data_IF_408707151551
#
_entry.id   IF_408707151551
#
_cell.length_a   1.000
_cell.length_b   1.000
_cell.length_c   1.000
_cell.angle_alpha   90.00
_cell.angle_beta   90.00
_cell.angle_gamma   90.00
#
_symmetry.space_group_name_H-M   'P 1'
#
loop_
_entity.id
_entity.type
_entity.pdbx_description
1 polymer ?
#
# COMPACT_ATOMS: atom_id res chain seq x y z
N UNK A 1 3.72 6.60 13.58
CA UNK A 1 2.26 6.00 13.07
C UNK A 1 1.95 6.36 14.86
N UNK A 2 0.19 6.67 14.56
CA UNK A 2 -0.36 6.96 15.56
C UNK A 2 -0.52 5.58 16.61
N UNK A 3 -0.72 5.63 17.54
CA UNK A 3 -1.11 4.25 18.73
C UNK A 3 -2.72 4.16 18.07
N UNK A 4 -3.06 2.47 17.92
CA UNK A 4 -4.01 1.96 17.56
C UNK A 4 -5.04 1.48 18.52
N UNK A 5 -6.38 2.65 18.74
CA UNK A 5 -7.37 2.52 20.36
C UNK A 5 -8.12 1.33 20.02
N UNK A 6 -8.42 0.48 21.15
CA UNK A 6 -8.63 -0.94 20.78
C UNK A 6 -10.16 -0.34 20.86
N UNK A 7 -10.96 -0.72 20.07
CA UNK A 7 -12.83 -0.70 19.49
C UNK A 7 -13.34 -1.21 21.38
N UNK A 8 -12.65 -2.33 21.56
CA UNK A 8 -13.51 -2.72 23.02
C UNK A 8 -12.80 -2.33 24.35
N UNK A 9 -11.67 -2.53 24.56
CA UNK A 9 -11.44 -2.27 25.76
C UNK A 9 -10.81 -0.88 25.84
N UNK A 10 -11.08 0.07 25.02
CA UNK A 10 -10.42 1.19 24.83
C UNK A 10 -8.96 1.55 25.45
N UNK A 11 -7.98 1.13 25.24
CA UNK A 11 -6.65 1.08 25.53
C UNK A 11 -6.05 1.37 24.21
N UNK A 12 -5.03 2.10 24.58
CA UNK A 12 -3.31 2.49 23.39
C UNK A 12 -2.98 1.44 22.89
N UNK A 13 -2.91 0.92 22.00
CA UNK A 13 -1.91 -0.57 21.54
C UNK A 13 -1.09 0.04 20.69
N UNK A 14 0.20 -0.18 20.80
CA UNK A 14 1.15 0.33 19.70
C UNK A 14 1.24 0.07 18.38
N UNK A 15 1.34 0.97 17.63
CA UNK A 15 1.16 1.11 16.38
C UNK A 15 1.91 -0.06 15.79
N UNK A 16 0.91 -0.74 15.10
CA UNK A 16 1.90 -1.88 14.15
C UNK A 16 2.58 -1.98 13.32
N UNK A 17 4.06 -2.51 13.32
CA UNK A 17 5.53 -2.34 12.88
C UNK A 17 4.78 -2.38 11.41
N UNK A 18 4.98 -1.21 10.59
CA UNK A 18 4.95 -1.31 8.98
C UNK A 18 5.63 -2.62 8.19
N UNK A 19 6.71 -2.93 8.47
CA UNK A 19 7.59 -3.96 8.00
C UNK A 19 6.88 -4.99 8.28
N UNK A 20 6.45 -5.59 9.22
CA UNK A 20 5.37 -6.59 9.59
C UNK A 20 4.28 -6.51 8.75
N UNK A 21 3.59 -5.58 8.72
CA UNK A 21 2.27 -5.45 8.37
C UNK A 21 2.60 -5.69 6.54
N UNK A 22 3.44 -5.45 5.73
CA UNK A 22 3.79 -5.44 4.51
C UNK A 22 3.97 -7.36 4.32
N UNK A 23 4.94 -7.64 5.14
CA UNK A 23 5.31 -8.79 5.22
C UNK A 23 4.01 -10.15 5.00
N UNK A 24 3.12 -9.25 6.23
CA UNK A 24 2.08 -10.07 6.46
C UNK A 24 0.96 -10.16 5.43
N UNK A 25 0.73 -9.07 4.72
CA UNK A 25 0.10 -8.44 3.45
C UNK A 25 1.10 -9.60 2.13
N UNK A 26 2.16 -9.68 2.11
CA UNK A 26 2.64 -10.33 1.08
C UNK A 26 2.37 -12.28 1.24
N UNK A 27 2.31 -12.64 2.46
CA UNK A 27 2.30 -14.06 3.00
C UNK A 27 0.93 -14.04 2.96
N UNK A 28 -0.01 -13.50 3.19
CA UNK A 28 -1.50 -13.66 3.29
C UNK A 28 -2.06 -13.78 2.37
N UNK A 29 -1.46 -12.61 1.23
CA UNK A 29 -2.47 -12.20 0.19
C UNK A 29 -3.75 -10.94 0.40
N UNK A 30 -4.03 -10.52 -1.06
CA UNK A 30 -4.90 -9.46 -0.49
C UNK A 30 -6.72 -9.62 -1.59
N UNK A 31 -7.37 -10.54 -0.67
CA UNK A 31 -8.52 -10.37 -1.29
C UNK A 31 -9.22 -9.65 -2.03
N UNK A 32 -9.06 -7.86 -1.91
CA UNK A 32 -9.49 -6.99 -2.68
C UNK A 32 -8.97 -6.83 -3.93
N UNK A 33 -7.59 -6.71 -3.80
CA UNK A 33 -6.47 -6.56 -5.10
C UNK A 33 -6.45 -8.24 -5.96
N UNK A 34 -6.92 -9.40 -5.74
CA UNK A 34 -6.32 -10.46 -6.31
C UNK A 34 -5.37 -11.23 -6.08
N UNK A 35 -5.01 -10.80 -5.04
CA UNK A 35 -3.65 -11.39 -4.41
C UNK A 35 -3.68 -12.54 -3.62
N UNK A 36 -2.98 -13.86 -4.11
CA UNK A 36 -3.33 -15.17 -3.83
C UNK A 36 -2.04 -15.12 -2.28
N UNK A 37 -3.01 -15.73 -1.24
CA UNK A 37 -1.94 -16.46 -0.20
C UNK A 37 -0.46 -16.75 -1.01
N UNK A 38 0.56 -16.82 -0.14
CA UNK A 38 1.77 -17.42 -0.76
C UNK A 38 1.80 -18.62 0.36
N UNK A 39 1.44 -18.11 1.45
CA UNK A 39 1.46 -19.18 2.23
C UNK A 39 0.01 -19.88 3.20
N UNK A 40 -0.66 -20.64 2.62
CA UNK A 40 -1.94 -21.15 2.61
C UNK A 40 -1.95 -22.18 4.23
N UNK A 41 -1.02 -22.19 4.55
CA UNK A 41 -0.87 -23.44 5.40
C UNK A 41 -1.40 -23.35 6.13
N UNK A 42 -2.00 -24.51 7.43
CA UNK A 42 -2.58 -24.71 8.36
C UNK A 42 -2.57 -23.56 9.88
N UNK A 43 -3.82 -23.18 9.33
CA UNK A 43 -4.19 -22.37 10.46
C UNK A 43 -4.27 -22.62 11.95
N UNK A 44 -4.08 -22.56 13.14
CA UNK A 44 -4.49 -23.07 14.41
C UNK A 44 -5.79 -22.97 14.48
N UNK A 45 -6.53 -24.16 14.73
CA UNK A 45 -7.67 -24.01 15.12
C UNK A 45 -8.46 -23.02 16.12
N UNK A 46 -9.42 -22.42 15.73
CA UNK A 46 -10.01 -21.34 16.62
C UNK A 46 -9.04 -19.98 16.28
N UNK A 47 -8.12 -19.66 15.75
CA UNK A 47 -7.68 -18.58 14.80
C UNK A 47 -7.56 -18.35 13.48
N UNK A 48 -7.68 -17.27 13.40
CA UNK A 48 -6.87 -15.89 12.10
C UNK A 48 -5.82 -16.46 11.63
N UNK A 49 -5.03 -16.67 12.84
CA UNK A 49 -3.52 -15.81 12.78
C UNK A 49 -2.68 -17.29 11.85
N UNK A 50 -2.30 -17.11 11.16
CA UNK A 50 -0.80 -18.60 10.20
C UNK A 50 0.03 -18.60 11.32
N UNK A 51 0.13 -19.67 11.70
CA UNK A 51 1.32 -20.05 12.62
C UNK A 51 2.60 -20.30 11.84
N UNK A 52 3.62 -19.22 12.63
CA UNK A 52 4.56 -19.01 12.52
C UNK A 52 5.12 -17.78 11.55
N UNK A 53 3.94 -16.75 11.48
CA UNK A 53 4.43 -15.65 10.63
C UNK A 53 5.31 -14.94 11.20
N UNK A 54 5.01 -14.55 12.88
CA UNK A 54 5.92 -13.58 13.66
C UNK A 54 7.52 -14.54 13.97
N UNK A 55 7.77 -15.55 13.90
CA UNK A 55 8.85 -16.20 13.87
C UNK A 55 9.66 -16.13 12.74
N UNK A 56 9.13 -16.12 11.78
CA UNK A 56 9.91 -16.11 10.33
C UNK A 56 10.17 -14.67 10.30
N UNK A 57 9.19 -13.64 10.41
CA UNK A 57 9.49 -12.50 10.00
C UNK A 57 10.62 -12.00 11.25
N UNK A 58 10.41 -12.23 12.46
CA UNK A 58 11.89 -12.33 13.53
C UNK A 58 12.79 -12.67 12.65
N UNK A 59 13.36 -13.65 11.88
CA UNK A 59 14.85 -13.97 11.36
C UNK A 59 15.02 -13.82 9.84
N UNK A 60 13.61 -12.76 9.21
CA UNK A 60 13.87 -13.31 7.71
C UNK A 60 15.16 -12.57 7.03
N UNK A 61 15.72 -11.64 7.88
CA UNK A 61 16.79 -10.78 7.67
C UNK A 61 18.19 -11.52 7.50
N UNK A 62 17.98 -12.65 8.72
CA UNK A 62 19.70 -13.38 9.04
C UNK A 62 19.50 -14.66 7.77
N UNK A 63 17.81 -14.83 7.48
CA UNK A 63 17.44 -16.42 6.72
C UNK A 63 17.38 -17.08 7.57
N UNK A 64 16.85 -16.93 8.95
CA UNK A 64 17.40 -18.34 9.80
C UNK A 64 16.73 -19.10 10.04
N UNK A 65 16.18 -20.31 10.85
CA UNK A 65 15.40 -21.55 10.53
C UNK A 65 13.57 -21.51 10.40
N UNK A 66 13.78 -20.14 11.19
CA UNK A 66 11.61 -20.08 11.02
C UNK A 66 11.53 -19.54 9.38
N UNK A 67 12.49 -18.67 8.81
CA UNK A 67 12.08 -18.09 7.94
C UNK A 67 12.04 -19.58 6.46
N UNK A 68 13.37 -20.02 7.21
CA UNK A 68 13.43 -21.34 6.12
C UNK A 68 12.53 -22.57 6.00
N UNK A 69 12.08 -22.62 7.40
CA UNK A 69 11.41 -23.50 7.29
C UNK A 69 10.16 -23.24 6.98
N UNK A 70 9.38 -22.19 6.71
CA UNK A 70 8.53 -21.20 5.76
C UNK A 70 8.32 -21.65 4.81
N UNK A 71 9.73 -20.72 4.04
CA UNK A 71 9.66 -20.31 2.32
C UNK A 71 10.00 -21.66 1.89
N UNK A 72 10.26 -22.55 2.38
CA UNK A 72 10.65 -23.93 1.49
C UNK A 72 10.00 -25.10 1.70
N UNK A 73 8.42 -24.50 2.01
CA UNK A 73 6.95 -24.94 2.14
C UNK A 73 6.67 -25.64 0.46
N UNK A 74 6.23 -26.23 0.36
CA UNK A 74 5.34 -26.40 -0.80
C UNK A 74 3.79 -26.79 -0.59
N UNK A 75 3.04 -26.26 -1.66
CA UNK A 75 1.43 -26.76 -1.39
C UNK A 75 0.82 -27.29 -2.33
N UNK A 76 -0.05 -27.53 -2.89
CA UNK A 76 -0.66 -28.00 -3.89
C UNK A 76 -2.18 -27.40 -4.49
N UNK A 77 -2.60 -26.61 -4.91
CA UNK A 77 -3.74 -25.78 -5.08
C UNK A 77 -4.90 -26.73 -5.76
N UNK A 78 -6.72 -25.98 -6.11
CA UNK A 78 -6.84 -26.82 -6.57
C UNK A 78 -7.37 -27.54 -7.86
N UNK A 79 -5.97 -26.64 -8.66
CA UNK A 79 -6.18 -27.25 -10.14
C UNK A 79 -4.96 -28.49 -10.18
N UNK A 80 -4.28 -28.83 -8.74
CA UNK A 80 -3.05 -29.80 -8.79
C UNK A 80 -2.21 -29.17 -9.17
N UNK A 81 -1.61 -27.56 -9.16
CA UNK A 81 -0.80 -27.10 -9.36
C UNK A 81 0.41 -27.26 -7.76
N UNK A 82 1.57 -27.38 -8.34
CA UNK A 82 2.38 -27.44 -7.00
C UNK A 82 3.02 -26.04 -6.74
N UNK A 83 3.02 -25.19 -5.53
CA UNK A 83 3.60 -23.80 -5.37
C UNK A 83 4.87 -23.96 -4.33
N UNK A 84 5.33 -23.19 -4.19
CA UNK A 84 6.48 -23.40 -3.36
C UNK A 84 6.10 -21.41 -2.74
N UNK A 85 6.02 -21.37 -1.68
CA UNK A 85 5.86 -20.26 -0.57
C UNK A 85 6.68 -19.43 -0.86
N UNK A 86 8.72 -19.90 -1.15
CA UNK A 86 9.16 -18.42 -1.30
C UNK A 86 8.63 -17.77 -2.68
N UNK A 87 8.53 -18.61 -3.78
CA UNK A 87 7.90 -18.30 -5.22
C UNK A 87 6.82 -17.46 -5.31
N UNK A 88 5.94 -18.07 -4.50
CA UNK A 88 4.63 -17.10 -4.38
C UNK A 88 5.10 -15.35 -3.39
N UNK A 89 5.72 -15.84 -2.68
CA UNK A 89 6.41 -14.94 -1.75
C UNK A 89 6.42 -13.21 -2.41
N UNK A 90 7.25 -13.97 -3.39
CA UNK A 90 8.52 -13.03 -4.17
C UNK A 90 7.48 -12.32 -4.94
N UNK A 91 6.67 -13.27 -5.60
CA UNK A 91 5.83 -12.37 -6.75
C UNK A 91 4.48 -11.40 -6.02
N UNK A 92 4.34 -11.82 -4.41
CA UNK A 92 3.26 -10.73 -4.40
C UNK A 92 4.35 -9.57 -3.51
N UNK A 93 5.45 -9.82 -3.21
CA UNK A 93 6.24 -8.73 -2.76
C UNK A 93 6.18 -7.78 -4.14
N UNK A 94 6.44 -7.97 -5.28
CA UNK A 94 6.40 -7.49 -6.58
C UNK A 94 5.21 -5.93 -6.28
N UNK A 95 4.03 -7.18 -6.44
CA UNK A 95 2.73 -6.56 -6.34
C UNK A 95 2.39 -5.80 -5.46
N UNK A 96 2.99 -6.20 -3.92
CA UNK A 96 2.35 -4.97 -2.61
C UNK A 96 3.68 -3.92 -2.24
N UNK A 97 4.55 -4.31 -2.48
CA UNK A 97 5.98 -3.67 -1.91
C UNK A 97 6.27 -2.73 -2.99
N UNK A 98 5.78 -1.16 -3.11
CA UNK A 98 5.76 -0.19 -3.91
C UNK A 98 7.35 -0.14 -3.78
N UNK A 99 7.89 -0.03 -3.28
CA UNK A 99 9.78 -0.25 -3.23
C UNK A 99 10.53 -1.13 -4.40
N UNK A 100 9.78 -2.59 -4.18
CA UNK A 100 10.07 -3.61 -5.19
C UNK A 100 9.46 -3.63 -6.85
N UNK A 101 8.95 -2.70 -7.06
CA UNK A 101 8.77 -2.25 -8.55
C UNK A 101 10.16 -2.51 -9.24
N UNK A 102 9.74 -3.07 -10.81
CA UNK A 102 10.66 -3.25 -11.82
C UNK A 102 11.43 -1.95 -12.22
N UNK A 103 12.72 -1.80 -12.74
CA UNK A 103 13.20 -0.77 -13.30
C UNK A 103 12.52 0.39 -13.97
N UNK A 104 11.88 -0.16 -14.84
CA UNK A 104 10.89 0.34 -16.37
C UNK A 104 9.94 1.24 -15.50
N UNK A 105 9.16 0.30 -14.66
CA UNK A 105 8.08 1.11 -14.17
C UNK A 105 8.26 2.05 -13.12
N UNK A 106 9.27 2.08 -12.28
CA UNK A 106 9.83 2.94 -11.44
C UNK A 106 10.03 4.00 -12.27
N UNK A 107 11.00 3.93 -13.36
CA UNK A 107 11.54 4.85 -14.29
C UNK A 107 10.28 5.59 -14.77
N UNK A 108 9.11 5.30 -15.17
CA UNK A 108 8.15 5.98 -15.82
C UNK A 108 7.25 6.68 -14.45
N UNK A 109 7.26 5.86 -13.27
CA UNK A 109 6.60 6.66 -12.03
C UNK A 109 7.25 8.07 -11.93
N UNK A 110 9.01 7.89 -11.74
CA UNK A 110 10.10 9.52 -11.80
C UNK A 110 9.36 10.33 -12.96
N UNK A 111 9.64 9.52 -13.41
CA UNK A 111 9.04 10.94 -14.98
C UNK A 111 7.76 11.25 -14.97
N UNK A 112 6.62 11.08 -14.61
CA UNK A 112 5.67 11.48 -14.22
C UNK A 112 5.94 12.40 -12.61
N UNK A 113 6.31 11.81 -11.96
CA UNK A 113 7.14 12.84 -10.69
C UNK A 113 7.26 13.68 -11.12
N UNK A 114 8.70 13.41 -11.62
CA UNK A 114 9.34 14.84 -11.93
C UNK A 114 8.67 16.14 -13.34
N UNK A 115 7.79 15.52 -13.97
CA UNK A 115 7.30 16.35 -14.46
C UNK A 115 5.71 17.09 -14.07
N UNK A 116 5.47 16.57 -13.18
CA UNK A 116 4.49 17.18 -12.31
C UNK A 116 4.76 17.86 -10.73
N UNK A 117 6.20 17.84 -10.32
CA UNK A 117 7.13 18.50 -9.46
C UNK A 117 7.22 19.95 -10.01
N UNK A 118 7.88 19.75 -11.09
CA UNK A 118 7.90 21.07 -11.74
C UNK A 118 6.96 22.36 -11.49
N UNK A 119 7.37 23.34 -10.73
CA UNK A 119 6.09 24.41 -10.88
C UNK A 119 6.24 24.99 -12.72
N UNK A 120 4.85 24.86 -12.82
CA UNK A 120 3.83 25.44 -14.16
C UNK A 120 3.56 27.31 -13.51
N UNK A 121 3.83 27.25 -14.11
CA UNK A 121 3.54 29.01 -14.07
C UNK A 121 1.76 28.71 -14.21
N UNK A 122 1.19 29.05 -13.59
CA UNK A 122 -0.10 28.89 -13.31
C UNK A 122 -1.09 30.61 -13.52
N UNK A 123 -1.21 31.00 -14.38
CA UNK A 123 -1.89 32.20 -14.31
C UNK A 123 -3.87 32.32 -14.24
N UNK A 124 -4.25 33.23 -13.74
CA UNK A 124 -5.65 33.19 -13.74
C UNK A 124 -6.29 31.93 -12.64
N UNK A 125 -5.71 31.80 -11.60
CA UNK A 125 -6.22 30.56 -11.12
C UNK A 125 -7.44 30.72 -10.71
N UNK A 126 -8.19 32.20 -10.12
CA UNK A 126 -9.73 32.30 -10.00
C UNK A 126 -10.67 31.75 -11.31
N UNK A 127 -10.03 32.35 -12.33
CA UNK A 127 -11.03 31.97 -13.71
C UNK A 127 -11.17 30.19 -14.05
N UNK A 128 -9.69 29.47 -13.67
CA UNK A 128 -9.37 28.18 -13.44
C UNK A 128 -10.09 27.92 -13.19
N UNK A 129 -10.09 27.69 -11.44
CA UNK A 129 -11.55 27.53 -10.60
C UNK A 129 -12.84 27.34 -10.54
N UNK A 130 -13.26 28.96 -11.24
CA UNK A 130 -14.85 28.56 -11.87
C UNK A 130 -14.71 27.88 -13.04
N UNK A 131 -14.23 28.00 -13.38
CA UNK A 131 -14.76 27.00 -15.40
C UNK A 131 -14.29 25.09 -14.22
N UNK A 132 -13.92 24.83 -13.42
CA UNK A 132 -13.81 23.56 -12.91
C UNK A 132 -14.56 23.48 -11.97
N UNK A 133 -15.18 24.82 -11.16
CA UNK A 133 -16.41 24.87 -10.54
C UNK A 133 -17.38 24.12 -11.48
N UNK A 134 -17.64 24.84 -12.57
CA UNK A 134 -18.75 24.95 -13.62
C UNK A 134 -19.02 23.75 -14.17
N UNK A 135 -18.20 23.05 -14.83
CA UNK A 135 -17.75 21.75 -15.46
C UNK A 135 -18.55 21.04 -14.36
N UNK A 136 -18.40 20.73 -12.89
CA UNK A 136 -18.66 20.17 -11.75
C UNK A 136 -20.04 20.12 -10.75
N UNK A 137 -20.78 21.25 -11.74
CA UNK A 137 -21.83 21.69 -10.77
C UNK A 137 -21.70 22.04 -9.70
N UNK A 138 -20.55 22.66 -8.77
CA UNK A 138 -19.77 22.81 -7.59
C UNK A 138 -20.32 24.41 -7.39
N UNK A 139 -21.95 25.42 -7.90
CA UNK A 139 -21.96 26.38 -7.32
C UNK A 139 -21.54 26.92 -6.00
N UNK A 140 -21.70 26.25 -4.85
CA UNK A 140 -21.51 27.12 -3.70
C UNK A 140 -20.04 27.43 -3.83
N UNK A 141 -19.02 26.40 -4.43
CA UNK A 141 -17.44 26.82 -4.34
C UNK A 141 -17.56 28.07 -5.30
N UNK A 142 -18.58 28.02 -6.68
CA UNK A 142 -18.04 29.50 -7.97
C UNK A 142 -18.42 30.71 -7.22
N UNK A 143 -19.45 30.53 -6.64
CA UNK A 143 -19.77 31.67 -5.89
C UNK A 143 -18.95 32.58 -4.88
N UNK A 144 -17.92 31.72 -4.41
CA UNK A 144 -16.96 31.83 -3.71
C UNK A 144 -15.70 31.58 -4.32
N UNK A 145 -15.76 32.03 -5.67
CA UNK A 145 -14.43 31.51 -6.26
C UNK A 145 -13.20 32.38 -5.79
N UNK A 146 -13.31 33.82 -5.54
CA UNK A 146 -11.97 34.36 -5.02
C UNK A 146 -11.35 34.00 -3.98
N UNK A 147 -12.16 33.69 -3.01
CA UNK A 147 -11.78 33.17 -1.61
C UNK A 147 -11.14 32.05 -1.54
N UNK A 148 -11.44 31.03 -2.37
CA UNK A 148 -11.06 29.39 -2.20
C UNK A 148 -9.67 29.49 -3.29
N UNK A 149 -10.01 30.96 -4.82
CA UNK A 149 -8.64 30.62 -5.50
C UNK A 149 -6.80 31.51 -4.72
N UNK A 150 -7.57 32.16 -3.74
CA UNK A 150 -6.36 33.29 -2.41
C UNK A 150 -5.22 32.11 -2.78
N UNK A 151 -5.49 31.27 -1.77
CA UNK A 151 -4.42 30.25 -1.07
C UNK A 151 -4.33 29.10 -2.27
N UNK A 152 -4.67 29.10 -3.78
CA UNK A 152 -4.57 27.97 -4.30
C UNK A 152 -3.33 29.01 -5.09
N UNK A 153 -3.65 30.17 -5.26
CA UNK A 153 -3.12 31.72 -5.97
C UNK A 153 -1.49 31.26 -5.32
N UNK A 154 -1.28 31.57 -4.05
CA UNK A 154 -0.11 31.69 -2.89
C UNK A 154 0.61 30.81 -2.97
N UNK A 155 0.57 29.69 -3.57
CA UNK A 155 1.30 28.31 -3.65
C UNK A 155 1.55 28.38 -5.44
N UNK A 156 1.36 29.06 -5.96
CA UNK A 156 2.17 29.08 -7.56
C UNK A 156 2.98 30.73 -7.70
N UNK A 157 4.18 30.29 -8.00
CA UNK A 157 5.18 32.28 -8.14
C UNK A 157 4.84 32.48 -9.23
N UNK A 158 4.44 33.83 -8.73
CA UNK A 158 3.83 34.60 -10.24
C UNK A 158 5.62 35.58 -11.10
#
# INVERSE_FOLDING_TARGET
>A
LEPVIDKKTKEAKPAPDPAFMLFEKCMRGDTSDNVFSAYPGVRKKGTKNKVGLIEAFADKDTKGYNWNNMMLQRWVDHEGTEHRVLDDYNRNVVLCDLSAQPGNIRSIINDVIEDNMTPKEVTQVGMRLMKFCAKWDMQRISDQAQYYAEPLQARYPQ
#
